data_IF_442643705276
#
_entry.id   IF_442643705276
#
_cell.length_a   1.000
_cell.length_b   1.000
_cell.length_c   1.000
_cell.angle_alpha   90.00
_cell.angle_beta   90.00
_cell.angle_gamma   90.00
#
_symmetry.space_group_name_H-M   'P 1'
#
loop_
_entity.id
_entity.type
_entity.pdbx_description
1 polymer ?
#
# COMPACT_ATOMS: atom_id res chain seq x y z
N UNK A 1 67.98 18.43 7.67
CA UNK A 1 66.78 18.49 8.56
C UNK A 1 65.63 20.03 8.03
N UNK A 2 65.14 19.80 6.91
CA UNK A 2 64.03 20.18 6.48
C UNK A 2 62.48 18.99 6.22
N UNK A 3 62.08 19.87 7.52
CA UNK A 3 60.75 18.73 7.57
C UNK A 3 59.48 19.42 6.14
N UNK A 4 59.32 18.66 5.37
CA UNK A 4 58.31 19.13 4.53
C UNK A 4 57.36 18.53 4.91
N UNK A 5 56.25 19.51 5.70
CA UNK A 5 54.51 19.22 5.69
C UNK A 5 54.12 19.13 4.50
N UNK A 6 53.53 17.82 4.57
CA UNK A 6 52.83 17.38 3.41
C UNK A 6 51.09 17.81 3.31
N UNK A 7 50.73 19.57 2.49
CA UNK A 7 49.65 19.91 2.76
C UNK A 7 48.73 18.74 1.85
N UNK A 8 48.53 18.27 2.36
CA UNK A 8 47.31 16.63 1.71
C UNK A 8 45.70 18.06 1.18
N UNK A 9 45.82 18.23 -0.22
CA UNK A 9 44.61 18.76 -0.65
C UNK A 9 43.47 18.28 -0.24
N UNK A 10 42.74 18.98 0.57
CA UNK A 10 41.18 18.46 0.79
C UNK A 10 40.03 18.56 -0.19
N UNK A 11 40.47 18.76 -1.87
CA UNK A 11 39.52 18.84 -2.50
C UNK A 11 39.54 17.44 -3.38
N UNK A 12 40.30 16.54 -3.21
CA UNK A 12 40.27 15.17 -3.17
C UNK A 12 39.35 14.43 -2.63
N UNK A 13 39.48 14.88 -1.31
CA UNK A 13 37.88 13.87 -0.43
C UNK A 13 37.00 13.99 -0.42
N UNK A 14 36.15 15.08 -1.18
CA UNK A 14 34.68 15.29 -1.60
C UNK A 14 34.48 13.96 -2.59
N UNK A 15 35.34 13.92 -3.36
CA UNK A 15 34.92 13.06 -4.63
C UNK A 15 35.02 11.70 -3.93
N UNK A 16 35.93 11.32 -3.28
CA UNK A 16 35.04 9.95 -2.98
C UNK A 16 33.97 9.43 -1.73
N UNK A 17 33.52 10.65 -1.12
CA UNK A 17 31.96 10.99 -0.78
C UNK A 17 31.14 10.42 -1.61
N UNK A 18 31.23 10.32 -3.12
CA UNK A 18 29.63 10.00 -3.63
C UNK A 18 29.71 8.73 -3.82
N UNK A 19 29.56 8.05 -2.90
CA UNK A 19 29.47 6.80 -2.11
C UNK A 19 28.89 7.03 -0.63
N UNK A 20 28.08 8.42 -1.01
CA UNK A 20 27.35 8.96 0.30
C UNK A 20 25.87 8.34 0.84
N UNK A 21 26.26 8.17 2.12
CA UNK A 21 25.14 7.29 2.76
C UNK A 21 23.71 8.11 2.31
N UNK A 22 23.89 9.25 1.46
CA UNK A 22 22.43 9.45 0.83
C UNK A 22 22.08 8.81 0.05
N UNK A 23 23.08 8.07 -0.88
CA UNK A 23 22.76 7.31 -2.23
C UNK A 23 21.95 5.70 -1.29
N UNK A 24 23.02 5.40 -0.39
CA UNK A 24 22.29 4.52 0.31
C UNK A 24 21.03 4.56 0.91
N UNK A 25 20.29 5.73 1.20
CA UNK A 25 19.20 6.57 2.12
C UNK A 25 18.05 6.50 0.68
N UNK A 26 18.69 6.85 -0.37
CA UNK A 26 17.74 7.36 -1.34
C UNK A 26 17.47 5.87 -1.85
N UNK A 27 18.33 4.85 -1.74
CA UNK A 27 18.43 3.58 -2.53
C UNK A 27 17.15 2.75 -1.70
N UNK A 28 17.42 2.59 -0.67
CA UNK A 28 16.40 2.18 0.29
C UNK A 28 15.16 3.23 0.43
N UNK A 29 14.95 3.89 -0.08
CA UNK A 29 13.93 4.53 -0.40
C UNK A 29 12.96 4.49 -1.54
N UNK A 30 13.95 4.11 -2.34
CA UNK A 30 13.33 3.22 -3.38
C UNK A 30 12.95 2.46 -3.96
N UNK A 31 13.57 1.31 -3.24
CA UNK A 31 13.63 -0.39 -3.07
C UNK A 31 11.58 -0.27 -2.09
N UNK A 32 11.57 0.69 -0.68
CA UNK A 32 10.67 0.52 -0.01
C UNK A 32 9.30 0.98 -0.92
N UNK A 33 9.47 2.11 -1.87
CA UNK A 33 8.43 3.03 -2.84
C UNK A 33 8.43 1.40 -3.47
N UNK A 34 9.25 0.86 -4.10
CA UNK A 34 8.71 -0.11 -5.04
C UNK A 34 7.84 -1.68 -4.66
N UNK A 35 8.31 -1.40 -3.49
CA UNK A 35 7.84 -2.65 -3.10
C UNK A 35 6.15 -2.54 -2.36
N UNK A 36 5.79 -0.91 -2.21
CA UNK A 36 4.51 -0.82 -2.21
C UNK A 36 3.56 -0.47 -2.75
N UNK A 37 4.52 -0.17 -3.96
CA UNK A 37 3.67 -0.09 -5.46
C UNK A 37 3.39 -1.40 -6.05
N UNK A 38 4.28 -2.44 -6.05
CA UNK A 38 3.60 -3.63 -6.18
C UNK A 38 2.72 -4.34 -5.44
N UNK A 39 2.75 -4.00 -4.25
CA UNK A 39 1.02 -4.45 -3.39
C UNK A 39 0.22 -3.82 -4.17
N UNK A 40 0.14 -2.33 -4.01
CA UNK A 40 -0.88 -1.28 -4.64
C UNK A 40 -1.65 -2.30 -5.74
N UNK A 41 -0.67 -2.30 -7.22
CA UNK A 41 -0.53 -3.05 -8.57
C UNK A 41 -1.59 -4.56 -8.06
N UNK A 42 -0.74 -5.59 -7.05
CA UNK A 42 -1.76 -6.21 -6.80
C UNK A 42 -3.05 -6.48 -6.48
N UNK A 43 -3.13 -5.38 -5.86
CA UNK A 43 -4.75 -4.77 -5.47
C UNK A 43 -5.25 -4.33 -6.54
N UNK A 44 -4.68 -3.67 -7.40
CA UNK A 44 -5.68 -3.00 -8.37
C UNK A 44 -5.87 -4.39 -9.38
N UNK A 45 -4.66 -5.31 -9.82
CA UNK A 45 -5.14 -6.35 -10.77
C UNK A 45 -6.20 -7.58 -9.80
N UNK A 46 -6.48 -7.36 -8.68
CA UNK A 46 -7.79 -8.38 -8.14
C UNK A 46 -8.62 -7.49 -8.56
N UNK A 47 -8.84 -6.04 -7.72
CA UNK A 47 -10.02 -5.17 -8.29
C UNK A 47 -10.24 -5.29 -9.96
N UNK A 48 -9.54 -5.51 -10.98
CA UNK A 48 -10.06 -5.34 -12.16
C UNK A 48 -10.11 -6.89 -12.85
N UNK A 49 -10.14 -8.09 -12.38
CA UNK A 49 -10.59 -9.34 -12.22
C UNK A 49 -11.41 -9.27 -11.47
N UNK A 50 -12.16 -8.89 -10.63
CA UNK A 50 -13.07 -8.48 -9.84
C UNK A 50 -14.38 -7.66 -10.85
N UNK A 51 -13.95 -6.89 -11.32
CA UNK A 51 -14.68 -6.24 -12.45
C UNK A 51 -14.77 -6.52 -13.98
N UNK A 52 -14.08 -7.50 -14.03
CA UNK A 52 -14.02 -8.36 -15.36
C UNK A 52 -14.96 -9.85 -15.04
N UNK A 53 -15.54 -10.00 -14.01
CA UNK A 53 -16.65 -11.09 -13.44
C UNK A 53 -18.11 -10.77 -13.63
N UNK A 54 -17.95 -9.55 -13.07
CA UNK A 54 -19.34 -8.36 -13.11
C UNK A 54 -19.32 -7.34 -13.78
N UNK A 55 -19.14 -7.05 -15.21
CA UNK A 55 -18.98 -5.67 -15.54
C UNK A 55 -19.97 -4.58 -15.60
N UNK A 56 -21.53 -5.43 -15.60
CA UNK A 56 -22.82 -4.52 -15.45
C UNK A 56 -23.15 -4.41 -13.85
N UNK A 57 -22.82 -4.69 -13.01
CA UNK A 57 -22.39 -4.59 -11.54
C UNK A 57 -21.86 -3.10 -11.24
N UNK A 58 -20.81 -2.97 -11.93
CA UNK A 58 -19.80 -1.77 -11.95
C UNK A 58 -19.97 -0.37 -12.86
N UNK A 59 -21.16 -0.52 -13.48
CA UNK A 59 -21.47 0.48 -14.92
C UNK A 59 -20.57 0.26 -15.78
N UNK A 60 -19.42 -0.47 -15.86
CA UNK A 60 -18.40 -0.99 -16.77
C UNK A 60 -18.46 -1.25 -18.31
N UNK A 61 -17.71 -1.03 -19.30
CA UNK A 61 -18.28 -1.23 -21.05
C UNK A 61 -16.86 -2.53 -20.77
N UNK A 62 -17.20 -3.41 -21.67
CA UNK A 62 -16.28 -4.63 -21.76
C UNK A 62 -14.76 -3.68 -22.56
N UNK A 63 -15.12 -2.76 -23.29
CA UNK A 63 -13.73 -1.85 -23.68
C UNK A 63 -12.73 -1.59 -22.40
N UNK A 64 -13.45 -0.71 -21.54
CA UNK A 64 -13.07 0.10 -20.32
C UNK A 64 -12.19 -0.94 -20.01
N UNK A 65 -13.35 -2.58 -18.99
CA UNK A 65 -12.11 -3.10 -18.37
C UNK A 65 -11.09 -3.82 -19.17
N UNK A 66 -10.93 -3.67 -20.45
CA UNK A 66 -10.05 -4.20 -21.02
C UNK A 66 -8.79 -3.38 -21.37
N UNK A 67 -9.64 -1.80 -21.57
CA UNK A 67 -8.66 -1.27 -21.08
C UNK A 67 -7.48 -0.88 -19.69
N UNK A 68 -8.33 -1.16 -18.85
CA UNK A 68 -7.88 -1.04 -17.02
C UNK A 68 -6.72 -2.19 -16.87
N UNK A 69 -7.35 -4.00 -17.47
CA UNK A 69 -6.29 -4.51 -17.52
C UNK A 69 -4.73 -4.69 -18.40
N UNK A 70 -4.97 -3.84 -19.38
CA UNK A 70 -4.12 -3.45 -20.30
C UNK A 70 -2.49 -2.77 -19.17
N UNK A 71 -3.31 -1.39 -18.65
CA UNK A 71 -3.13 -0.73 -18.09
C UNK A 71 -2.16 -1.37 -17.04
N UNK A 72 -3.01 -2.40 -16.25
CA UNK A 72 -2.17 -2.83 -14.71
C UNK A 72 -1.38 -4.13 -15.41
N UNK A 73 -1.32 -4.54 -16.32
CA UNK A 73 -0.64 -5.36 -17.07
C UNK A 73 0.97 -4.15 -17.45
N UNK A 74 1.02 -3.20 -18.27
CA UNK A 74 2.10 -2.48 -18.37
C UNK A 74 2.33 -2.15 -17.50
N UNK A 75 2.42 -1.11 -16.36
CA UNK A 75 2.47 -0.77 -14.96
C UNK A 75 3.32 -1.69 -14.68
N UNK A 76 2.66 -2.88 -14.07
CA UNK A 76 3.37 -3.90 -13.59
C UNK A 76 5.01 -4.66 -14.37
N UNK A 77 4.80 -4.16 -15.43
CA UNK A 77 6.22 -4.62 -16.25
C UNK A 77 7.15 -3.99 -16.21
N UNK A 78 6.54 -2.33 -15.98
CA UNK A 78 7.85 -1.27 -15.71
C UNK A 78 7.82 -1.27 -14.14
N UNK A 79 7.04 -1.84 -12.99
CA UNK A 79 7.69 -1.78 -11.80
C UNK A 79 8.58 -3.08 -11.24
N UNK A 80 8.50 -3.85 -12.14
CA UNK A 80 9.53 -5.32 -12.32
C UNK A 80 10.59 -5.02 -12.95
N UNK A 81 10.50 -4.16 -14.09
CA UNK A 81 11.89 -3.27 -15.22
C UNK A 81 13.07 -2.92 -14.37
N UNK A 82 12.27 -1.77 -13.20
CA UNK A 82 12.78 -0.75 -12.26
C UNK A 82 13.38 -1.47 -11.21
N UNK A 83 12.87 -2.39 -10.66
CA UNK A 83 13.27 -3.95 -9.77
C UNK A 83 14.22 -4.17 -10.42
N UNK A 84 14.56 -5.16 -11.44
CA UNK A 84 15.75 -5.40 -12.19
C UNK A 84 16.69 -4.46 -12.43
N UNK A 85 16.19 -3.52 -12.84
CA UNK A 85 17.11 -2.44 -13.24
C UNK A 85 18.08 -2.01 -12.03
N UNK A 86 17.36 -1.32 -10.95
CA UNK A 86 18.27 -1.43 -9.57
C UNK A 86 18.84 -2.51 -9.17
N UNK A 87 18.26 -4.26 -9.16
CA UNK A 87 19.36 -5.15 -8.33
C UNK A 87 20.08 -5.09 -9.39
N UNK A 88 20.47 -4.63 -10.71
CA UNK A 88 21.04 -5.30 -11.42
C UNK A 88 22.55 -3.83 -11.39
N UNK A 89 22.07 -2.36 -10.92
CA UNK A 89 23.18 -1.33 -10.56
C UNK A 89 23.77 -1.73 -9.32
N UNK A 90 22.87 -2.88 -8.62
CA UNK A 90 23.74 -2.94 -7.04
C UNK A 90 24.64 -4.52 -7.64
N UNK A 91 24.21 -5.15 -8.05
CA UNK A 91 25.37 -6.20 -8.55
C UNK A 91 26.08 -5.71 -9.51
N UNK A 92 26.14 -4.71 -9.94
CA UNK A 92 27.18 -4.31 -10.95
C UNK A 92 28.55 -3.35 -10.52
N UNK A 93 28.32 -3.27 -9.41
CA UNK A 93 29.80 -1.71 -8.66
C UNK A 93 30.90 -2.52 -8.89
N UNK A 94 31.50 -3.71 -9.68
CA UNK A 94 32.58 -4.05 -9.88
C UNK A 94 32.96 -4.84 -11.01
N UNK A 95 32.59 -4.31 -12.46
CA UNK A 95 32.38 -5.15 -13.80
C UNK A 95 33.11 -4.37 -14.55
N UNK A 96 33.93 -3.60 -15.31
CA UNK A 96 34.00 -2.86 -16.31
C UNK A 96 36.07 -2.77 -16.71
N UNK A 97 36.17 -4.76 -16.64
CA UNK A 97 37.62 -4.47 -17.25
C UNK A 97 37.40 -4.46 -18.54
N UNK A 98 38.19 -3.39 -19.28
CA UNK A 98 38.13 -2.99 -20.75
C UNK A 98 39.43 -4.08 -21.08
N UNK A 99 39.81 -5.01 -21.67
CA UNK A 99 40.88 -5.54 -22.03
C UNK A 99 41.46 -5.02 -23.23
N UNK A 100 42.33 -3.95 -23.10
CA UNK A 100 43.44 -3.80 -23.91
C UNK A 100 44.53 -2.83 -22.96
N UNK A 101 45.65 -3.49 -22.93
CA UNK A 101 46.40 -4.36 -24.05
C UNK A 101 47.34 -5.29 -23.75
N UNK A 102 47.40 -6.13 -24.43
CA UNK A 102 48.62 -7.08 -24.40
C UNK A 102 50.44 -6.67 -24.98
N UNK A 103 51.15 -6.33 -23.59
CA UNK A 103 52.16 -5.87 -24.39
C UNK A 103 53.77 -5.51 -23.59
N UNK A 104 53.72 -7.06 -22.64
CA UNK A 104 55.00 -7.36 -21.85
C UNK A 104 55.57 -6.26 -20.72
N UNK A 105 55.51 -7.82 -19.78
CA UNK A 105 56.41 -7.50 -18.84
C UNK A 105 56.36 -8.62 -17.68
N UNK A 106 56.79 -9.89 -17.78
CA UNK A 106 56.81 -10.86 -16.55
C UNK A 106 57.27 -10.49 -15.32
N UNK A 107 57.37 -9.05 -14.94
CA UNK A 107 57.99 -9.01 -13.68
C UNK A 107 57.26 -7.86 -13.27
N UNK A 108 56.42 -7.29 -13.98
CA UNK A 108 54.79 -6.19 -12.96
C UNK A 108 53.97 -6.97 -12.54
N UNK A 109 53.71 -8.00 -13.45
CA UNK A 109 52.66 -9.03 -13.35
C UNK A 109 52.51 -9.56 -11.75
N UNK A 110 53.56 -9.86 -10.85
CA UNK A 110 53.57 -10.40 -9.74
C UNK A 110 53.20 -9.65 -8.91
N UNK A 111 53.89 -7.83 -8.54
CA UNK A 111 53.67 -6.93 -7.90
C UNK A 111 51.92 -6.58 -7.79
N UNK A 112 51.73 -6.44 -9.30
CA UNK A 112 50.35 -6.28 -9.71
C UNK A 112 49.14 -7.09 -8.72
N UNK A 113 49.24 -8.37 -8.94
CA UNK A 113 48.32 -9.27 -8.62
C UNK A 113 48.63 -9.61 -6.95
N UNK A 114 49.82 -9.03 -6.21
CA UNK A 114 49.84 -8.79 -5.05
C UNK A 114 49.09 -7.82 -4.18
N UNK A 115 49.16 -6.30 -5.13
CA UNK A 115 48.38 -5.28 -4.83
C UNK A 115 47.00 -5.23 -4.74
N UNK A 116 46.07 -6.72 -5.53
CA UNK A 116 45.34 -6.75 -6.07
C UNK A 116 44.81 -7.77 -5.40
N UNK A 117 45.49 -8.39 -4.99
CA UNK A 117 45.26 -9.60 -3.51
C UNK A 117 44.94 -8.72 -2.34
N UNK A 118 45.88 -7.99 -1.95
CA UNK A 118 45.56 -6.63 -0.70
C UNK A 118 43.94 -5.88 -0.50
N UNK A 119 43.95 -5.42 -2.05
CA UNK A 119 42.89 -4.59 -2.25
C UNK A 119 41.45 -5.38 -2.20
N UNK A 120 41.84 -6.87 -2.57
CA UNK A 120 40.28 -7.51 -2.47
C UNK A 120 40.50 -7.80 -0.69
N UNK A 121 41.30 -8.22 -0.17
CA UNK A 121 41.27 -8.22 1.72
C UNK A 121 40.33 -7.05 1.98
N UNK A 122 40.67 -6.30 1.85
CA UNK A 122 40.28 -4.86 2.25
C UNK A 122 38.97 -4.39 2.23
N UNK A 123 38.61 -4.95 0.33
CA UNK A 123 37.59 -4.99 0.42
C UNK A 123 36.42 -5.82 0.87
N UNK A 124 36.77 -7.55 1.09
CA UNK A 124 36.01 -8.23 1.58
C UNK A 124 36.05 -7.75 3.08
N UNK A 125 36.73 -6.85 3.77
CA UNK A 125 36.79 -6.56 5.50
C UNK A 125 35.23 -5.49 5.13
N UNK A 126 35.21 -4.35 4.58
CA UNK A 126 34.43 -3.60 4.37
C UNK A 126 32.71 -4.04 3.84
N UNK A 127 32.44 -5.47 3.62
CA UNK A 127 31.43 -6.06 2.98
C UNK A 127 31.14 -6.79 4.20
N UNK A 128 32.05 -7.27 5.48
CA UNK A 128 31.71 -7.70 6.57
C UNK A 128 30.98 -7.14 7.80
N UNK A 129 31.54 -5.60 7.04
CA UNK A 129 30.81 -5.02 8.07
C UNK A 129 29.04 -4.23 7.66
N UNK A 130 28.80 -4.56 6.00
CA UNK A 130 27.69 -4.38 5.66
C UNK A 130 26.78 -5.37 6.61
N UNK A 131 27.11 -6.73 6.63
CA UNK A 131 26.71 -7.16 7.17
C UNK A 131 25.72 -7.08 8.56
N UNK A 132 26.73 -6.46 9.65
CA UNK A 132 26.35 -6.89 10.70
C UNK A 132 25.24 -6.03 10.53
N UNK A 133 24.87 -4.36 9.49
CA UNK A 133 23.75 -3.39 9.67
C UNK A 133 22.95 -3.96 8.84
N UNK A 134 22.67 -4.91 8.04
CA UNK A 134 21.64 -5.99 7.53
C UNK A 134 20.90 -6.96 8.66
N UNK A 135 21.71 -7.31 9.77
CA UNK A 135 21.19 -7.81 10.77
C UNK A 135 20.62 -7.02 11.57
N UNK A 136 20.97 -6.15 11.81
CA UNK A 136 20.48 -4.65 12.45
C UNK A 136 18.90 -4.43 11.75
N UNK A 137 19.46 -4.36 10.70
CA UNK A 137 17.62 -3.72 10.21
C UNK A 137 16.55 -5.22 9.64
N UNK A 138 17.08 -6.25 9.74
CA UNK A 138 16.58 -7.55 9.91
C UNK A 138 15.58 -7.63 11.30
N UNK A 139 16.40 -7.64 12.38
CA UNK A 139 16.26 -7.47 13.69
C UNK A 139 14.96 -6.27 14.00
N UNK A 140 15.30 -5.23 13.12
CA UNK A 140 14.05 -4.15 13.43
C UNK A 140 13.10 -4.38 12.46
N UNK A 141 13.18 -4.93 11.41
CA UNK A 141 11.79 -5.45 10.95
C UNK A 141 11.17 -6.71 11.08
N UNK A 142 11.92 -7.50 12.00
CA UNK A 142 11.12 -8.53 12.77
C UNK A 142 10.53 -8.08 13.96
N UNK A 143 10.98 -7.07 14.67
CA UNK A 143 9.92 -6.56 16.14
C UNK A 143 9.20 -5.76 15.19
N UNK A 144 8.94 -5.31 14.05
CA UNK A 144 7.93 -4.53 12.98
C UNK A 144 6.66 -5.64 13.21
N UNK A 145 7.34 -6.70 12.61
CA UNK A 145 6.38 -7.67 12.34
C UNK A 145 5.54 -8.39 12.93
N UNK A 146 6.35 -8.50 14.29
CA UNK A 146 5.41 -8.61 16.21
C UNK A 146 4.81 -7.65 16.58
N UNK A 147 5.22 -6.69 16.56
CA UNK A 147 4.21 -5.73 17.05
C UNK A 147 2.93 -5.46 16.05
N UNK A 148 3.45 -5.44 14.78
CA UNK A 148 1.55 -5.45 13.79
C UNK A 148 1.09 -6.90 14.02
N UNK A 149 1.71 -7.62 14.31
CA UNK A 149 0.94 -9.13 14.17
C UNK A 149 0.02 -8.82 16.10
N UNK A 150 0.61 -8.33 16.72
CA UNK A 150 -0.18 -8.22 18.17
C UNK A 150 -0.98 -7.14 17.91
N UNK A 151 -0.74 -6.22 17.02
CA UNK A 151 -1.64 -4.79 16.82
C UNK A 151 -2.98 -5.67 16.17
N UNK A 152 -2.62 -5.83 15.03
CA UNK A 152 -3.89 -6.85 14.01
C UNK A 152 -4.65 -7.96 15.21
N UNK A 153 -4.37 -8.83 16.05
CA UNK A 153 -4.66 -9.36 16.90
C UNK A 153 -5.65 -8.67 17.96
N UNK A 154 -5.05 -7.87 18.65
CA UNK A 154 -5.96 -6.58 19.35
C UNK A 154 -7.05 -5.95 18.44
N UNK A 155 -6.80 -5.46 16.77
CA UNK A 155 -7.94 -4.70 16.60
C UNK A 155 -9.30 -6.08 15.63
N UNK A 156 -8.51 -7.40 15.54
CA UNK A 156 -9.61 -8.50 15.38
C UNK A 156 -10.16 -8.74 16.87
N UNK A 157 -9.58 -8.57 18.13
CA UNK A 157 -11.14 -8.21 19.00
C UNK A 157 -11.85 -7.10 19.23
N UNK A 158 -10.92 -5.99 18.66
CA UNK A 158 -12.19 -5.02 18.31
C UNK A 158 -12.57 -5.08 17.60
N UNK A 159 -12.66 -5.68 16.30
CA UNK A 159 -13.65 -5.93 15.39
C UNK A 159 -15.16 -6.95 16.21
N UNK A 160 -14.80 -7.81 17.01
CA UNK A 160 -16.03 -8.67 18.16
C UNK A 160 -16.67 -7.35 18.42
N UNK A 161 -16.47 -6.23 19.00
CA UNK A 161 -16.70 -5.49 19.89
C UNK A 161 -17.41 -4.20 18.90
N UNK A 162 -17.51 -4.28 17.79
CA UNK A 162 -17.87 -3.20 16.57
C UNK A 162 -18.95 -4.11 16.07
N UNK A 163 -18.96 -5.66 15.57
CA UNK A 163 -20.06 -6.00 15.71
C UNK A 163 -20.93 -6.53 16.77
N UNK A 164 -20.89 -6.37 17.91
CA UNK A 164 -21.90 -6.61 18.89
C UNK A 164 -22.88 -5.16 18.55
N UNK A 165 -21.78 -3.95 18.56
CA UNK A 165 -22.54 -2.60 18.73
C UNK A 165 -23.22 -2.75 17.08
N UNK A 166 -22.80 -3.36 16.06
CA UNK A 166 -23.98 -2.99 15.10
C UNK A 166 -25.40 -4.19 14.95
N UNK A 167 -24.95 -4.76 15.86
CA UNK A 167 -26.02 -6.20 16.27
C UNK A 167 -27.08 -5.22 16.91
N UNK A 168 -26.50 -4.75 18.05
CA UNK A 168 -27.43 -3.66 18.91
C UNK A 168 -28.09 -2.13 18.44
N UNK A 169 -27.08 -2.04 17.40
CA UNK A 169 -27.94 -0.95 16.71
C UNK A 169 -29.26 -1.30 15.67
N UNK A 170 -28.61 -2.60 14.89
CA UNK A 170 -29.92 -2.96 14.19
C UNK A 170 -31.19 -3.48 14.94
N UNK A 171 -30.75 -3.94 15.93
CA UNK A 171 -32.12 -4.23 16.82
C UNK A 171 -33.04 -3.06 17.35
N UNK A 172 -32.34 -1.97 17.54
CA UNK A 172 -32.80 -0.87 18.11
C UNK A 172 -33.72 0.11 16.42
N UNK A 173 -33.00 -0.19 15.76
CA UNK A 173 -33.35 0.19 14.65
C UNK A 173 -34.35 -0.15 13.85
N UNK A 174 -35.02 -1.67 13.97
CA UNK A 174 -36.36 -2.79 13.58
C UNK A 174 -37.15 -2.46 14.46
N UNK A 175 -36.49 -2.25 15.79
CA UNK A 175 -37.92 -1.70 16.70
C UNK A 175 -38.06 -0.59 16.78
N UNK A 176 -37.37 0.59 16.31
CA UNK A 176 -37.78 1.92 15.89
C UNK A 176 -38.61 1.64 14.09
N UNK A 177 -38.65 0.99 13.50
CA UNK A 177 -39.45 0.42 12.48
C UNK A 177 -40.61 -0.25 12.86
N UNK A 178 -40.85 -1.21 14.11
CA UNK A 178 -42.01 -1.61 14.10
C UNK A 178 -42.90 -0.70 14.99
N UNK A 179 -42.13 0.51 15.73
CA UNK A 179 -43.13 1.50 16.16
C UNK A 179 -43.05 2.35 14.87
N UNK A 180 -42.76 2.81 14.03
CA UNK A 180 -43.06 3.71 13.31
C UNK A 180 -44.16 3.06 12.70
N UNK A 181 -44.24 2.18 12.12
CA UNK A 181 -45.07 1.39 11.27
C UNK A 181 -46.76 1.27 11.87
N UNK A 182 -46.57 0.91 13.35
CA UNK A 182 -47.51 0.92 14.71
C UNK A 182 -48.06 2.43 14.68
N UNK A 183 -47.16 3.11 14.72
CA UNK A 183 -47.59 5.12 14.71
C UNK A 183 -48.21 5.14 13.48
N UNK A 184 -48.10 4.98 12.19
CA UNK A 184 -48.62 5.24 10.91
C UNK A 184 -49.88 4.11 10.57
N UNK A 185 -50.11 3.02 11.11
CA UNK A 185 -51.17 2.68 11.28
C UNK A 185 -52.54 3.09 12.61
N UNK A 186 -52.18 3.33 13.42
CA UNK A 186 -52.79 3.78 14.83
C UNK A 186 -52.84 5.42 14.25
N UNK A 187 -52.86 5.82 13.56
CA UNK A 187 -52.94 7.53 12.86
C UNK A 187 -54.22 7.48 11.50
N UNK A 188 -54.07 6.49 10.85
CA UNK A 188 -54.96 6.20 9.52
C UNK A 188 -56.20 5.72 10.40
N UNK A 189 -56.11 5.06 11.14
CA UNK A 189 -57.40 4.29 11.97
C UNK A 189 -58.17 5.37 12.66
N UNK A 190 -57.49 6.47 12.86
CA UNK A 190 -58.16 7.60 13.97
C UNK A 190 -58.72 8.58 13.24
N UNK A 191 -57.86 8.77 11.94
CA UNK A 191 -58.46 10.12 11.04
C UNK A 191 -59.64 9.46 10.31
N UNK A 192 -58.90 8.32 9.90
CA UNK A 192 -60.48 7.43 8.87
C UNK A 192 -61.56 7.47 9.72
N UNK A 193 -61.79 6.75 11.32
CA UNK A 193 -62.82 6.22 11.61
C UNK A 193 -63.64 8.15 12.27
N UNK A 194 -62.73 8.79 12.33
CA UNK A 194 -63.39 10.23 12.52
C UNK A 194 -64.28 11.30 11.26
N UNK A 195 -63.83 10.48 10.24
CA UNK A 195 -64.14 11.00 9.01
C UNK A 195 -65.60 10.45 8.17
N UNK A 196 -65.54 9.18 8.58
CA UNK A 196 -66.46 8.01 8.66
C UNK A 196 -67.77 8.34 9.61
N UNK A 197 -67.24 8.73 10.96
CA UNK A 197 -68.63 9.67 11.47
C UNK A 197 -69.21 10.68 11.32
N UNK A 198 -68.19 11.68 10.69
CA UNK A 198 -69.03 12.82 10.63
C UNK A 198 -70.02 12.81 9.39
N UNK A 199 -69.10 11.87 8.12
CA UNK A 199 -70.16 11.68 6.82
C UNK A 199 -71.31 11.41 7.69
N UNK A 200 -71.40 10.22 8.08
CA UNK A 200 -72.76 9.75 8.88
C UNK A 200 -73.84 10.76 9.36
N UNK A 201 -73.06 11.40 10.00
CA UNK A 201 -73.81 12.37 11.18
C UNK A 201 -74.53 13.21 9.80
N UNK A 202 -73.48 14.00 8.71
CA UNK A 202 -74.13 14.97 8.22
C UNK A 202 -75.26 13.70 6.84
N UNK A 203 -75.18 12.91 6.56
CA UNK A 203 -75.89 12.30 6.59
C UNK A 203 -77.44 11.90 6.69
N UNK A 204 -77.46 11.85 8.24
CA UNK A 204 -78.68 11.65 9.21
C UNK A 204 -79.34 13.11 8.77
N UNK A 205 -78.33 14.06 9.04
CA UNK A 205 -79.10 15.73 8.89
C UNK A 205 -80.04 15.40 7.56
N UNK A 206 -79.13 15.22 6.89
CA UNK A 206 -80.02 15.88 5.29
C UNK A 206 -81.50 14.59 5.22
N UNK A 207 -81.16 13.73 5.85
CA UNK A 207 -82.67 12.76 6.02
C UNK A 207 -83.05 13.15 6.81
N UNK A 208 -83.05 13.61 7.74
CA UNK A 208 -83.80 14.27 8.80
C UNK A 208 -84.69 15.46 8.37
N UNK A 209 -83.81 16.08 7.73
CA UNK A 209 -84.55 17.79 6.98
C UNK A 209 -85.39 17.23 5.65
N UNK A 210 -85.00 15.56 5.21
CA UNK A 210 -85.92 15.61 4.09
C UNK A 210 -87.27 14.92 4.55
N UNK A 211 -87.10 14.44 5.44
CA UNK A 211 -88.29 14.21 6.37
C UNK A 211 -89.51 14.89 7.21
N UNK A 212 -88.74 16.12 7.33
CA UNK A 212 -89.02 17.31 7.82
C UNK A 212 -89.98 18.36 6.84
N UNK A 213 -89.28 18.16 5.95
CA UNK A 213 -89.60 19.29 4.98
C UNK A 213 -90.29 18.30 3.77
#
# INVERSE_FOLDING_TARGET
>A
MMSSTNEEDPFLQVQHAASSPELASARADLEAALSALAEDLSDLVASVAAAESSPAAYGLSAEEVSRRKRLVQEVGGEVDDMREELQRKLAGGGGMSDPAMAGGGEQEEDSYAEFEQQQQLEMMRDQDQHLDGVFQTVGNLRRQADDMGRELEEQHEMLEVVDSVADRVGGRLQNGMSKLQTVIRRNEDRYSSCCIAVLIFVLILLLVLLLIL
#
